data_IF_744648189543
#
_entry.id   IF_744648189543
#
_cell.length_a   1.000
_cell.length_b   1.000
_cell.length_c   1.000
_cell.angle_alpha   90.00
_cell.angle_beta   90.00
_cell.angle_gamma   90.00
#
_symmetry.space_group_name_H-M   'P 1'
#
loop_
_entity.id
_entity.type
_entity.pdbx_description
1 polymer ?
#
# COMPACT_ATOMS: atom_id res chain seq x y z
N UNK A 1 14.56 2.67 -2.03
CA UNK A 1 13.47 2.22 -1.63
C UNK A 1 12.95 2.45 -0.21
N UNK A 2 11.50 2.77 -0.21
CA UNK A 2 10.61 3.04 0.89
C UNK A 2 9.39 2.30 1.25
N UNK A 3 8.91 1.55 1.93
CA UNK A 3 7.43 1.38 2.24
C UNK A 3 7.03 2.19 2.61
N UNK A 4 5.65 2.05 2.23
CA UNK A 4 4.22 3.08 2.83
C UNK A 4 3.31 1.24 3.25
N UNK A 5 2.91 1.81 3.88
CA UNK A 5 1.40 1.24 4.41
C UNK A 5 0.46 2.06 4.23
N UNK A 6 -0.71 1.47 4.02
CA UNK A 6 -1.53 2.38 3.47
C UNK A 6 -2.90 1.98 4.32
N UNK A 7 -2.80 3.25 5.59
CA UNK A 7 -3.85 3.11 6.73
C UNK A 7 -5.06 4.12 6.99
N UNK A 8 -5.03 4.91 5.38
CA UNK A 8 -5.67 5.97 5.07
C UNK A 8 -7.14 5.43 4.40
N UNK A 9 -8.26 6.03 4.59
CA UNK A 9 -9.68 5.95 4.43
C UNK A 9 -10.62 5.54 5.05
N UNK A 10 -12.38 5.92 4.64
CA UNK A 10 -13.16 5.77 5.36
C UNK A 10 -13.18 4.72 6.18
N UNK A 11 -12.42 4.44 6.84
CA UNK A 11 -13.10 2.83 7.35
C UNK A 11 -13.42 3.39 9.03
N UNK A 12 -14.57 4.38 9.10
CA UNK A 12 -14.62 4.49 10.27
C UNK A 12 -16.34 4.11 10.08
N UNK A 13 -16.39 2.49 9.69
CA UNK A 13 -17.79 1.87 10.38
C UNK A 13 -18.06 1.39 11.63
N UNK A 14 -16.95 1.84 12.99
CA UNK A 14 -16.62 0.97 14.05
C UNK A 14 -16.34 1.84 14.57
N UNK A 15 -16.39 3.03 14.99
CA UNK A 15 -15.87 3.71 16.00
C UNK A 15 -14.23 4.06 16.31
N UNK A 16 -13.46 3.18 15.68
CA UNK A 16 -12.20 2.87 16.03
C UNK A 16 -11.47 2.70 14.73
N UNK A 17 -10.41 3.04 14.35
CA UNK A 17 -9.39 2.63 12.62
C UNK A 17 -9.56 1.51 12.19
N UNK A 18 -9.33 0.99 11.16
CA UNK A 18 -9.68 -0.39 11.48
C UNK A 18 -7.96 -0.83 11.51
N UNK A 19 -6.77 -0.32 10.65
CA UNK A 19 -5.53 0.03 11.03
C UNK A 19 -4.98 -0.34 12.24
N UNK A 20 -6.20 0.29 13.55
CA UNK A 20 -5.39 0.11 14.36
C UNK A 20 -5.92 -0.97 15.66
N UNK A 21 -7.37 -1.40 14.41
CA UNK A 21 -7.52 -3.48 14.99
C UNK A 21 -5.72 -3.87 15.68
N UNK A 22 -6.66 -4.79 16.89
CA UNK A 22 -5.30 -5.18 16.99
C UNK A 22 -5.34 -6.86 16.21
N UNK A 23 -4.53 -7.41 16.04
CA UNK A 23 -4.69 -8.93 15.59
C UNK A 23 -3.54 -9.25 16.70
N UNK A 24 -3.53 -10.44 17.47
CA UNK A 24 -2.81 -10.91 18.78
C UNK A 24 -2.53 -9.32 19.26
N UNK A 25 -0.93 -9.43 19.65
CA UNK A 25 -0.54 -8.38 20.33
C UNK A 25 0.15 -6.58 19.38
N UNK A 26 -0.20 -6.96 18.26
CA UNK A 26 -0.10 -5.84 16.91
C UNK A 26 -1.11 -5.49 16.78
N UNK A 27 -1.36 -4.19 16.38
CA UNK A 27 -2.56 -3.73 15.53
C UNK A 27 -2.03 -4.44 13.88
N UNK A 28 -3.08 -4.19 12.80
CA UNK A 28 -2.64 -4.43 11.61
C UNK A 28 -1.95 -3.83 10.94
N UNK A 29 -1.82 -2.12 11.51
CA UNK A 29 -0.95 -1.56 10.56
C UNK A 29 0.77 -1.93 10.85
N UNK A 30 0.49 -1.96 12.27
CA UNK A 30 1.81 -2.66 12.78
C UNK A 30 2.41 -3.59 12.45
N UNK A 31 1.36 -4.33 12.04
CA UNK A 31 1.45 -6.30 11.21
C UNK A 31 2.45 -5.92 9.95
N UNK A 32 2.00 -5.05 9.07
CA UNK A 32 2.60 -4.65 7.93
C UNK A 32 3.49 -3.56 8.10
N UNK A 33 3.89 -2.81 8.83
CA UNK A 33 5.21 -2.19 9.20
C UNK A 33 5.99 -3.12 9.54
N UNK A 34 5.78 -4.04 10.54
CA UNK A 34 6.76 -5.07 10.82
C UNK A 34 7.47 -6.17 10.11
N UNK A 35 6.66 -6.50 8.93
CA UNK A 35 6.79 -7.34 7.51
C UNK A 35 7.99 -6.73 6.71
N UNK A 36 7.53 -5.39 6.47
CA UNK A 36 8.89 -4.26 6.07
C UNK A 36 10.08 -4.17 6.72
N UNK A 37 9.62 -3.79 7.98
CA UNK A 37 11.21 -3.69 8.91
C UNK A 37 11.93 -5.17 8.70
N UNK A 38 11.27 -6.31 8.94
CA UNK A 38 12.07 -7.48 8.48
C UNK A 38 12.92 -7.67 7.32
N UNK A 39 12.52 -6.83 6.43
CA UNK A 39 13.18 -6.77 5.03
C UNK A 39 14.21 -5.54 4.97
N UNK A 40 14.51 -4.96 6.03
CA UNK A 40 15.07 -4.04 6.32
C UNK A 40 14.93 -2.87 5.91
N UNK A 41 13.55 -2.04 5.00
CA UNK A 41 12.82 -1.62 4.34
C UNK A 41 12.42 -0.56 5.57
N UNK A 42 12.96 0.47 5.32
CA UNK A 42 12.42 2.31 5.65
C UNK A 42 10.58 2.38 5.57
N UNK A 43 9.94 2.47 6.80
CA UNK A 43 8.58 2.42 6.46
C UNK A 43 7.63 3.81 6.77
N UNK A 44 6.90 4.31 5.88
CA UNK A 44 5.99 5.29 5.86
C UNK A 44 4.95 4.60 6.20
N UNK A 45 4.13 5.53 7.06
CA UNK A 45 1.89 5.30 6.95
C UNK A 45 1.25 6.04 6.58
N UNK A 46 1.26 5.92 5.57
CA UNK A 46 0.08 6.98 4.51
C UNK A 46 -1.59 6.82 5.79
N UNK A 47 -1.98 8.09 6.00
CA UNK A 47 -2.95 8.41 6.87
C UNK A 47 -4.27 9.61 5.81
N UNK A 48 -5.43 9.59 6.29
CA UNK A 48 -6.09 11.03 6.40
C UNK A 48 -5.91 11.56 7.57
N UNK A 49 -5.96 13.11 7.71
CA UNK A 49 -6.13 14.09 8.39
C UNK A 49 -6.77 13.69 9.69
N UNK A 50 -8.40 13.03 10.02
CA UNK A 50 -8.67 12.88 10.64
C UNK A 50 -7.99 11.50 11.44
N UNK A 51 -7.40 10.79 11.03
CA UNK A 51 -6.28 9.70 11.87
C UNK A 51 -5.06 10.00 12.02
N UNK A 52 -4.58 11.06 11.98
CA UNK A 52 -2.88 11.69 12.52
C UNK A 52 -3.15 11.58 13.98
N UNK A 53 -4.00 11.96 14.67
CA UNK A 53 -4.09 12.17 16.16
C UNK A 53 -3.90 10.58 16.50
N UNK A 54 -4.87 9.72 15.88
CA UNK A 54 -5.03 8.70 17.04
C UNK A 54 -3.62 7.68 16.40
N UNK A 55 -3.10 7.66 15.26
CA UNK A 55 -2.02 7.28 14.35
C UNK A 55 -0.79 7.34 15.28
N UNK A 56 -0.82 8.86 15.62
CA UNK A 56 0.25 9.54 16.29
C UNK A 56 0.77 8.81 17.75
N UNK A 57 -0.58 8.39 18.11
CA UNK A 57 -0.39 7.25 19.37
C UNK A 57 0.22 6.16 19.61
N UNK A 58 0.88 5.25 18.40
CA UNK A 58 1.06 4.43 18.13
C UNK A 58 2.67 4.56 17.30
N UNK A 59 2.48 5.25 16.24
CA UNK A 59 4.04 5.40 15.34
C UNK A 59 4.51 6.96 15.38
N UNK A 60 5.82 7.06 15.59
CA UNK A 60 6.16 8.48 15.61
C UNK A 60 5.92 9.02 14.58
N UNK A 61 5.68 10.66 14.62
CA UNK A 61 4.49 11.54 13.82
C UNK A 61 5.66 11.58 12.47
N UNK A 62 7.00 11.85 12.45
CA UNK A 62 8.27 11.15 11.47
C UNK A 62 7.53 9.98 10.26
N UNK A 63 6.88 9.11 10.92
CA UNK A 63 6.47 7.76 9.89
C UNK A 63 5.54 8.49 9.58
N UNK A 64 4.43 9.48 9.56
CA UNK A 64 3.21 9.80 9.41
C UNK A 64 3.31 10.33 7.77
N UNK A 65 2.61 10.28 7.09
CA UNK A 65 2.36 10.94 5.76
C UNK A 65 0.95 11.01 6.08
N UNK A 66 -0.03 12.63 5.90
CA UNK A 66 -0.97 12.47 6.01
C UNK A 66 -1.40 12.99 4.24
N UNK A 67 -2.59 12.14 3.78
CA UNK A 67 -2.92 12.46 2.43
C UNK A 67 -3.06 14.38 1.92
N UNK A 68 -2.67 14.46 0.85
CA UNK A 68 -2.61 15.66 0.75
C UNK A 68 -3.58 16.28 -0.06
N UNK A 69 -4.03 17.18 0.57
CA UNK A 69 -5.77 17.67 0.29
C UNK A 69 -5.63 18.08 -1.02
N UNK A 70 -4.49 19.11 -1.46
CA UNK A 70 -4.21 19.89 -2.92
C UNK A 70 -4.41 18.62 -3.88
N UNK A 71 -4.47 17.67 -4.23
CA UNK A 71 -4.50 16.79 -5.24
C UNK A 71 -5.88 16.32 -5.05
N UNK A 72 -7.15 16.48 -4.29
CA UNK A 72 -8.42 16.60 -4.36
C UNK A 72 -8.66 14.72 -4.10
N UNK A 73 -7.90 13.95 -4.58
CA UNK A 73 -7.99 12.44 -4.45
C UNK A 73 -8.67 11.73 -3.37
N UNK A 74 -9.00 10.51 -3.51
CA UNK A 74 -9.44 9.69 -2.42
C UNK A 74 -9.11 8.46 -2.71
N UNK A 75 -8.78 7.47 -1.40
CA UNK A 75 -8.26 6.18 -1.53
C UNK A 75 -6.74 6.03 -1.77
N UNK A 76 -6.49 4.58 -1.66
CA UNK A 76 -5.10 4.03 -2.11
C UNK A 76 -4.23 5.21 -3.10
N UNK A 77 -4.13 5.61 -3.82
CA UNK A 77 -3.70 6.13 -4.76
C UNK A 77 -3.23 7.97 -4.56
N UNK A 78 -4.51 8.24 -3.71
CA UNK A 78 -3.85 9.81 -2.63
C UNK A 78 -2.95 9.45 -2.07
N UNK A 79 -2.93 8.34 -1.04
CA UNK A 79 -1.81 8.03 -0.18
C UNK A 79 -0.68 7.89 -1.07
N UNK A 80 -0.42 7.01 -2.15
CA UNK A 80 0.62 6.75 -3.39
C UNK A 80 1.42 8.18 -3.81
N UNK A 81 0.24 8.85 -4.09
CA UNK A 81 1.08 9.89 -4.45
C UNK A 81 1.35 11.60 -3.71
N UNK A 82 0.53 11.52 -2.71
CA UNK A 82 1.13 12.10 -1.45
C UNK A 82 2.78 11.64 -1.06
N UNK A 83 2.80 10.69 -0.78
CA UNK A 83 4.32 9.96 -0.66
C UNK A 83 5.36 10.77 -1.43
N UNK A 84 4.88 10.05 -2.95
CA UNK A 84 5.85 10.12 -3.87
C UNK A 84 6.15 12.07 -4.19
N UNK A 85 4.76 12.79 -4.09
CA UNK A 85 5.26 14.54 -4.08
C UNK A 85 6.24 14.58 -2.82
N UNK A 86 6.41 14.05 -1.56
CA UNK A 86 7.58 13.83 -0.17
C UNK A 86 8.96 13.42 -0.80
N UNK A 87 9.05 12.13 -1.89
CA UNK A 87 9.71 11.73 -1.74
C UNK A 87 9.80 10.95 -3.26
N UNK A 88 10.17 12.25 -4.13
CA UNK A 88 10.17 11.92 -6.02
C UNK A 88 11.05 11.24 -6.52
N UNK A 89 11.88 10.66 -5.90
CA UNK A 89 13.25 9.74 -6.60
C UNK A 89 12.85 8.77 -5.80
N UNK A 90 12.03 8.08 -4.55
CA UNK A 90 12.00 7.17 -3.82
C UNK A 90 11.22 6.17 -4.69
N UNK A 91 11.22 5.05 -4.92
CA UNK A 91 10.62 3.57 -5.11
C UNK A 91 9.73 3.31 -3.88
N UNK A 92 8.61 3.09 -4.48
CA UNK A 92 7.66 2.30 -2.90
C UNK A 92 7.52 0.85 -3.24
N UNK A 93 7.51 0.22 -1.71
CA UNK A 93 6.60 -0.77 -1.43
C UNK A 93 5.59 -0.84 -0.59
N UNK A 94 4.28 -0.83 -1.68
CA UNK A 94 3.03 -0.35 -0.56
C UNK A 94 2.66 -1.67 -0.34
N UNK A 95 2.19 -1.65 0.87
CA UNK A 95 0.71 -2.75 1.42
C UNK A 95 -0.13 -1.75 1.84
N UNK A 96 -1.28 -2.44 2.08
CA UNK A 96 -2.57 -2.24 2.43
C UNK A 96 -2.19 -2.89 4.61
N UNK A 97 -2.83 -2.05 5.13
CA UNK A 97 -3.03 -2.58 6.37
C UNK A 97 -3.57 -3.87 6.63
N UNK A 98 -4.98 -3.62 5.94
CA UNK A 98 -6.23 -4.84 5.74
C UNK A 98 -5.66 -6.48 5.48
N UNK A 99 -4.27 -6.46 5.27
CA UNK A 99 -3.65 -7.84 4.80
C UNK A 99 -3.12 -8.30 6.09
N UNK A 100 -3.75 -8.71 6.95
CA UNK A 100 -2.78 -9.03 8.18
C UNK A 100 -2.26 -10.44 8.00
N UNK A 101 -2.74 -11.44 6.66
CA UNK A 101 -2.06 -12.90 6.49
C UNK A 101 -1.11 -12.58 5.70
N UNK A 102 -0.92 -11.54 4.80
CA UNK A 102 -0.12 -11.20 4.06
C UNK A 102 1.54 -11.83 4.32
N UNK A 103 1.72 -12.75 3.56
CA UNK A 103 3.32 -13.68 4.31
C UNK A 103 4.58 -13.11 3.81
N UNK A 104 5.50 -12.65 4.29
CA UNK A 104 6.68 -11.84 4.30
C UNK A 104 7.08 -12.29 2.91
N UNK A 105 7.27 -13.94 2.71
CA UNK A 105 7.88 -14.45 1.46
C UNK A 105 7.33 -13.79 0.09
N UNK A 106 5.95 -13.79 0.26
CA UNK A 106 5.67 -12.90 -1.39
C UNK A 106 6.23 -11.48 -1.44
N UNK A 107 6.28 -11.16 0.00
CA UNK A 107 7.00 -9.46 -0.54
C UNK A 107 8.73 -9.35 -0.41
N UNK A 108 9.14 -10.29 -0.28
CA UNK A 108 10.46 -10.75 -0.96
C UNK A 108 10.78 -11.16 -1.64
N UNK A 109 9.63 -12.01 -2.60
CA UNK A 109 9.30 -12.32 -4.34
C UNK A 109 9.72 -11.13 -4.75
N UNK A 110 8.64 -9.99 -4.66
CA UNK A 110 8.32 -9.21 -5.43
C UNK A 110 9.27 -7.88 -5.83
N UNK A 111 10.56 -8.01 -4.05
CA UNK A 111 12.02 -7.57 -4.20
C UNK A 111 12.65 -7.83 -4.94
N UNK A 112 13.06 -9.31 -5.38
CA UNK A 112 13.78 -10.11 -5.93
C UNK A 112 13.57 -9.41 -7.36
N UNK A 113 11.85 -9.83 -8.02
CA UNK A 113 11.53 -9.07 -9.70
C UNK A 113 11.83 -7.55 -9.75
N UNK A 114 11.64 -6.87 -8.46
CA UNK A 114 11.92 -5.76 -8.71
C UNK A 114 13.67 -4.98 -8.96
N UNK A 115 14.18 -6.26 -8.15
CA UNK A 115 15.96 -6.46 -8.25
C UNK A 115 16.25 -6.31 -9.90
N UNK A 116 16.06 -7.90 -10.88
CA UNK A 116 16.02 -8.14 -11.46
C UNK A 116 15.25 -7.60 -13.19
N UNK A 117 14.93 -6.83 -12.98
CA UNK A 117 14.39 -6.12 -13.95
C UNK A 117 14.10 -4.80 -13.75
N UNK A 118 14.98 -4.19 -14.64
CA UNK A 118 14.95 -2.49 -14.48
C UNK A 118 13.60 -1.63 -15.74
N UNK A 119 13.35 -2.62 -16.60
CA UNK A 119 12.31 -2.17 -17.81
C UNK A 119 10.49 -1.99 -17.12
N UNK A 120 10.53 -2.52 -15.76
CA UNK A 120 9.03 -2.48 -15.43
C UNK A 120 9.03 -1.48 -14.43
N UNK A 121 8.15 -0.49 -13.93
CA UNK A 121 7.68 0.51 -13.39
C UNK A 121 7.09 -0.11 -12.14
N UNK A 122 5.91 -1.19 -12.61
CA UNK A 122 5.65 -1.38 -11.12
C UNK A 122 5.52 -2.97 -11.33
N UNK A 123 5.21 -3.70 -10.18
CA UNK A 123 5.58 -5.15 -9.76
C UNK A 123 4.35 -5.54 -8.68
N UNK A 124 3.67 -6.34 -8.97
CA UNK A 124 2.23 -7.17 -8.35
C UNK A 124 2.10 -8.16 -8.62
N UNK A 125 1.01 -8.84 -7.75
CA UNK A 125 0.51 -10.06 -8.11
C UNK A 125 -0.53 -9.99 -8.47
N UNK A 126 -1.01 -11.27 -9.29
CA UNK A 126 -2.41 -11.06 -10.16
C UNK A 126 -3.09 -12.70 -9.18
N UNK A 127 -4.12 -12.25 -8.74
CA UNK A 127 -5.12 -13.47 -8.05
C UNK A 127 -6.03 -13.64 -9.21
N UNK A 128 -6.37 -14.82 -10.28
CA UNK A 128 -7.58 -15.74 -10.99
C UNK A 128 -7.53 -14.18 -11.99
N UNK A 129 -6.22 -13.32 -12.37
CA UNK A 129 -5.86 -12.64 -13.72
C UNK A 129 -6.03 -11.29 -12.78
N UNK A 130 -7.05 -11.10 -11.81
CA UNK A 130 -7.06 -10.07 -11.26
C UNK A 130 -5.86 -8.98 -10.67
N UNK A 131 -5.84 -8.10 -10.52
CA UNK A 131 -4.28 -7.45 -10.23
C UNK A 131 -4.53 -7.10 -8.60
N UNK A 132 -3.70 -7.36 -7.60
CA UNK A 132 -3.57 -7.31 -6.44
C UNK A 132 -2.69 -5.97 -6.20
N UNK A 133 -2.86 -4.55 -6.45
CA UNK A 133 -2.49 -3.29 -6.46
C UNK A 133 -1.78 -2.95 -5.65
N UNK A 134 -2.42 -3.52 -3.95
CA UNK A 134 -2.24 -2.73 -2.64
C UNK A 134 -1.25 -3.82 -1.95
N UNK A 135 -0.15 -4.55 -2.82
CA UNK A 135 0.91 -5.15 -2.38
C UNK A 135 1.77 -5.25 -3.67
N UNK A 136 2.70 -4.47 -3.68
CA UNK A 136 3.31 -4.06 -4.77
C UNK A 136 4.32 -3.08 -4.67
N UNK A 137 5.13 -3.01 -5.63
CA UNK A 137 6.33 -2.38 -5.61
C UNK A 137 6.10 -1.22 -7.15
N UNK A 138 6.32 0.37 -6.73
CA UNK A 138 6.21 0.89 -7.75
C UNK A 138 7.62 2.05 -7.98
N UNK A 139 7.91 2.15 -9.04
CA UNK A 139 8.95 2.90 -9.25
C UNK A 139 8.64 4.78 -9.15
N UNK A 140 9.57 4.71 -8.81
CA UNK A 140 9.58 6.66 -9.02
C UNK A 140 9.21 7.32 -10.32
N UNK A 141 10.19 6.88 -11.32
CA UNK A 141 9.46 7.17 -12.17
C UNK A 141 8.06 6.98 -13.21
N UNK A 142 7.31 6.24 -12.85
CA UNK A 142 6.08 5.39 -12.85
C UNK A 142 5.46 6.30 -12.12
N UNK A 143 5.68 6.16 -10.94
CA UNK A 143 4.61 7.40 -9.94
C UNK A 143 4.95 8.78 -10.85
N UNK A 144 5.96 9.51 -10.87
CA UNK A 144 5.94 10.56 -11.68
C UNK A 144 5.22 10.86 -12.83
N UNK A 145 5.32 9.74 -13.71
CA UNK A 145 4.15 9.87 -15.06
C UNK A 145 2.57 9.86 -14.44
N UNK A 146 2.27 9.23 -13.29
CA UNK A 146 1.07 8.60 -13.40
C UNK A 146 0.41 10.16 -12.78
N UNK A 147 1.65 10.87 -12.29
CA UNK A 147 1.19 11.90 -11.48
C UNK A 147 1.14 13.18 -12.62
N UNK A 148 1.88 13.38 -13.71
CA UNK A 148 1.48 14.20 -14.89
C UNK A 148 0.33 13.60 -15.58
N UNK A 149 -0.11 12.40 -15.61
CA UNK A 149 -1.22 12.34 -16.36
C UNK A 149 -2.59 12.86 -15.28
N UNK A 150 -2.40 12.74 -13.81
CA UNK A 150 -3.51 13.53 -13.07
C UNK A 150 -3.40 14.73 -13.25
N UNK A 151 -2.75 15.15 -13.27
CA UNK A 151 -2.39 17.13 -13.51
C UNK A 151 -2.73 17.10 -14.86
N UNK A 152 -2.31 16.80 -16.03
CA UNK A 152 -3.21 17.02 -17.67
C UNK A 152 -4.33 17.01 -17.77
N UNK A 153 -5.04 15.96 -16.27
CA UNK A 153 -6.50 15.52 -16.52
C UNK A 153 -6.93 14.27 -17.53
N UNK A 154 -5.53 13.59 -17.83
CA UNK A 154 -5.55 12.48 -19.12
C UNK A 154 -5.92 11.25 -18.01
N UNK A 155 -5.62 11.31 -16.74
CA UNK A 155 -6.01 9.94 -15.84
C UNK A 155 -7.34 10.33 -15.64
N UNK A 156 -8.24 9.62 -16.30
CA UNK A 156 -9.27 9.55 -16.40
C UNK A 156 -10.25 9.20 -14.86
N UNK A 157 -9.72 8.21 -14.03
CA UNK A 157 -9.95 7.30 -13.33
C UNK A 157 -8.99 7.06 -12.15
N UNK A 158 -9.17 7.48 -10.78
CA UNK A 158 -8.20 7.28 -9.95
C UNK A 158 -8.04 6.33 -8.74
N UNK A 159 -7.56 4.95 -9.47
CA UNK A 159 -8.06 3.74 -8.65
C UNK A 159 -6.03 3.04 -9.04
N UNK A 160 -5.52 2.61 -7.82
CA UNK A 160 -4.33 1.93 -8.12
C UNK A 160 -4.65 1.02 -9.24
N UNK A 161 -5.55 0.06 -9.50
CA UNK A 161 -5.66 -0.87 -10.50
C UNK A 161 -5.49 -0.08 -11.84
N UNK A 162 -6.65 0.96 -11.86
CA UNK A 162 -6.50 2.13 -13.08
C UNK A 162 -4.91 2.67 -13.71
N UNK A 163 -4.16 2.70 -12.64
CA UNK A 163 -2.78 3.59 -13.18
C UNK A 163 -1.95 2.30 -13.50
N UNK A 164 -1.80 1.08 -13.35
CA UNK A 164 -1.09 -0.51 -13.72
C UNK A 164 -1.45 -0.20 -15.72
N UNK A 165 -2.60 0.37 -15.99
CA UNK A 165 -3.04 0.87 -17.51
C UNK A 165 -2.32 1.46 -18.08
N UNK A 166 -1.24 2.58 -17.14
CA UNK A 166 -0.67 3.45 -17.61
C UNK A 166 1.03 3.52 -17.54
N UNK A 167 1.50 2.24 -16.59
CA UNK A 167 2.77 1.87 -16.40
C UNK A 167 3.33 0.49 -16.97
N UNK A 168 4.41 0.69 -17.12
CA UNK A 168 5.08 -1.10 -17.88
C UNK A 168 4.63 -1.56 -16.61
N UNK A 169 4.29 -2.63 -16.28
CA UNK A 169 3.86 -4.00 -15.03
C UNK A 169 4.33 -5.14 -15.02
N UNK A 170 5.20 -5.80 -14.05
CA UNK A 170 5.43 -7.51 -14.21
C UNK A 170 4.68 -7.39 -13.42
N UNK A 171 3.62 -8.78 -13.40
CA UNK A 171 2.87 -9.03 -13.36
C UNK A 171 3.49 -10.68 -12.82
N UNK A 172 2.94 -11.19 -11.54
CA UNK A 172 3.10 -12.25 -11.00
C UNK A 172 2.12 -13.18 -10.71
N UNK A 173 2.10 -14.19 -11.07
CA UNK A 173 0.84 -15.43 -10.51
C UNK A 173 0.67 -15.85 -8.85
N UNK A 174 -0.16 -15.46 -8.27
CA UNK A 174 -0.14 -15.89 -7.35
C UNK A 174 -0.80 -17.43 -7.09
N UNK A 175 0.07 -18.22 -6.49
CA UNK A 175 -0.20 -20.05 -6.32
C UNK A 175 -1.22 -20.12 -5.79
N UNK A 176 -2.08 -21.12 -6.22
CA UNK A 176 -3.44 -21.44 -5.12
C UNK A 176 -3.06 -21.44 -3.54
N UNK A 177 -1.94 -21.74 -3.17
CA UNK A 177 -2.24 -21.94 -1.59
C UNK A 177 -1.68 -21.25 -1.39
N UNK A 178 -1.38 -19.56 -1.75
CA UNK A 178 -0.91 -18.49 -1.43
C UNK A 178 -2.08 -17.46 -1.63
N UNK A 179 -3.32 -17.99 -2.05
CA UNK A 179 -4.28 -17.06 -2.15
C UNK A 179 -4.72 -16.62 -0.59
N UNK A 180 -4.62 -17.41 0.04
CA UNK A 180 -5.11 -16.66 1.49
C UNK A 180 -4.52 -15.79 2.02
N UNK A 181 -2.95 -15.76 1.82
CA UNK A 181 -2.67 -14.45 1.91
C UNK A 181 -2.63 -12.94 1.48
N UNK A 182 -3.88 -12.94 0.53
CA UNK A 182 -4.50 -11.69 -0.04
C UNK A 182 -5.91 -11.24 0.64
N UNK A 183 -6.26 -11.96 1.52
CA UNK A 183 -7.22 -12.12 1.91
C UNK A 183 -7.40 -10.55 2.44
N UNK A 184 -8.36 -10.03 2.23
CA UNK A 184 -8.61 -8.18 2.95
C UNK A 184 -9.82 -8.57 3.89
N UNK A 185 -9.36 -7.89 5.34
CA UNK A 185 -10.17 -8.20 6.18
C UNK A 185 -11.00 -6.53 6.29
N UNK A 186 -12.41 -6.95 5.94
CA UNK A 186 -13.08 -5.24 6.71
C UNK A 186 -13.72 -5.34 8.19
N UNK A 187 -13.69 -6.52 9.03
CA UNK A 187 -13.72 -6.16 10.17
C UNK A 187 -13.10 -7.43 11.30
N UNK A 188 -13.11 -6.82 12.42
CA UNK A 188 -11.94 -8.24 13.13
C UNK A 188 -12.99 -9.00 13.75
N UNK A 189 -14.89 -9.23 13.28
CA UNK A 189 -15.65 -10.64 13.57
C UNK A 189 -14.57 -11.31 12.20
N UNK A 190 -14.54 -10.94 11.20
CA UNK A 190 -14.02 -11.73 10.30
C UNK A 190 -12.28 -12.50 10.24
N UNK A 191 -11.81 -12.47 11.46
CA UNK A 191 -10.80 -13.08 11.53
C UNK A 191 -10.76 -14.00 13.14
N UNK A 192 -11.87 -14.18 13.59
CA UNK A 192 -12.46 -14.62 14.74
C UNK A 192 -12.57 -16.50 14.58
N UNK A 193 -12.99 -16.43 13.07
CA UNK A 193 -12.57 -17.67 12.56
C UNK A 193 -11.84 -18.39 11.71
N UNK A 194 -10.45 -18.12 12.61
CA UNK A 194 -9.37 -18.27 11.74
C UNK A 194 -8.70 -19.42 13.02
#
# INVERSE_FOLDING_TARGET
MTGLVLCGGQSSRMGTDKGLLKLQANSWAQTAVNKLLELQIPVLISVNKNQYAEYGTVFPPQQLIVDNESLRLKGPLCGVLTTHLQLPQEDLVVLACDMPLLEIGLVKELVIQYRLNDKNDAFIYTNDGEPEPLCGIYKSRGLAHILSLYHSGQLVKHSMKFMLEHVPTNTLTLSPEKKSSFRNFNAHAELNGL
#
